data_IF_612554567030
#
_entry.id   IF_612554567030
#
_cell.length_a   1.000
_cell.length_b   1.000
_cell.length_c   1.000
_cell.angle_alpha   90.00
_cell.angle_beta   90.00
_cell.angle_gamma   90.00
#
_symmetry.space_group_name_H-M   'P 1'
#
loop_
_entity.id
_entity.type
_entity.pdbx_description
1 polymer ?
#
# COMPACT_ATOMS: atom_id res chain seq x y z
N UNK A 1 -14.19 -19.46 6.85
CA UNK A 1 -13.75 -18.25 7.54
C UNK A 1 -13.04 -18.24 9.40
N UNK A 2 -12.97 -19.51 9.88
CA UNK A 2 -12.25 -19.50 11.09
C UNK A 2 -10.44 -19.88 10.84
N UNK A 3 -10.34 -20.87 10.11
CA UNK A 3 -8.52 -20.75 9.69
C UNK A 3 -8.09 -19.62 9.16
N UNK A 4 -8.95 -18.48 8.43
CA UNK A 4 -8.03 -17.84 7.76
C UNK A 4 -8.41 -16.34 8.73
N UNK A 5 -8.97 -16.29 9.96
CA UNK A 5 -8.82 -16.07 11.24
C UNK A 5 -7.61 -16.07 12.36
N UNK A 6 -7.84 -17.73 12.71
CA UNK A 6 -6.77 -17.71 12.79
C UNK A 6 -5.55 -17.78 12.68
N UNK A 7 -5.02 -17.95 11.10
CA UNK A 7 -3.54 -17.83 10.28
C UNK A 7 -3.53 -16.19 10.48
N UNK A 8 -4.16 -15.19 10.22
CA UNK A 8 -4.07 -13.43 10.65
C UNK A 8 -3.83 -13.20 11.88
N UNK A 9 -4.28 -13.88 13.14
CA UNK A 9 -4.04 -13.76 14.79
C UNK A 9 -2.67 -14.28 15.00
N UNK A 10 -2.24 -15.77 14.25
CA UNK A 10 -0.99 -16.41 13.78
C UNK A 10 0.02 -15.52 13.87
N UNK A 11 0.31 -14.85 12.61
CA UNK A 11 1.15 -13.69 11.74
C UNK A 11 1.56 -12.49 13.03
N UNK A 12 -0.39 -12.02 13.24
CA UNK A 12 0.27 -10.63 14.23
C UNK A 12 0.66 -10.96 14.92
N UNK A 13 0.81 -12.46 16.46
CA UNK A 13 1.25 -11.88 16.90
C UNK A 13 2.69 -12.74 16.70
N UNK A 14 3.18 -13.51 16.05
CA UNK A 14 5.05 -13.75 16.02
C UNK A 14 4.93 -12.32 15.31
N UNK A 15 4.86 -11.31 14.26
CA UNK A 15 5.47 -10.27 13.88
C UNK A 15 5.63 -9.02 14.87
N UNK A 16 4.43 -9.16 16.04
CA UNK A 16 4.74 -8.69 16.67
C UNK A 16 6.09 -9.06 18.23
N UNK A 17 6.20 -10.67 18.22
CA UNK A 17 6.68 -10.55 18.98
C UNK A 17 8.10 -10.10 18.16
N UNK A 18 8.64 -10.73 17.01
CA UNK A 18 9.75 -10.36 16.59
C UNK A 18 9.98 -8.85 16.71
N UNK A 19 9.47 -8.32 16.30
CA UNK A 19 9.41 -6.80 16.46
C UNK A 19 9.79 -6.04 18.41
N UNK A 20 9.24 -6.53 18.64
CA UNK A 20 9.70 -6.21 20.44
C UNK A 20 10.69 -6.35 20.33
N UNK A 21 10.88 -8.04 20.16
CA UNK A 21 12.66 -8.60 20.64
C UNK A 21 13.67 -7.40 19.66
N UNK A 22 13.21 -6.99 18.66
CA UNK A 22 14.13 -6.07 18.09
C UNK A 22 14.36 -4.46 18.70
N UNK A 23 13.28 -3.83 19.38
CA UNK A 23 13.42 -2.72 19.72
C UNK A 23 14.55 -2.53 20.34
N UNK A 24 15.22 -3.40 21.45
CA UNK A 24 16.59 -2.86 21.68
C UNK A 24 18.19 -2.63 21.15
N UNK A 25 17.29 -3.69 19.79
CA UNK A 25 18.49 -3.45 18.77
C UNK A 25 18.38 -2.09 18.13
N UNK A 26 16.74 -1.64 18.04
CA UNK A 26 16.46 -0.30 17.52
C UNK A 26 17.10 0.64 18.22
N UNK A 27 16.74 0.59 19.46
CA UNK A 27 17.53 1.87 19.99
C UNK A 27 18.73 1.95 20.10
N UNK A 28 19.70 1.11 20.25
CA UNK A 28 21.09 1.09 19.72
C UNK A 28 21.21 2.01 18.68
N UNK A 29 20.67 1.21 17.51
CA UNK A 29 20.76 2.12 16.37
C UNK A 29 20.64 3.24 16.01
N UNK A 30 19.55 3.68 16.60
CA UNK A 30 18.64 4.73 16.40
C UNK A 30 17.89 5.64 17.80
N UNK A 31 18.65 5.82 18.34
CA UNK A 31 18.15 6.77 19.69
C UNK A 31 16.69 7.28 19.55
N UNK A 32 15.40 7.58 19.83
CA UNK A 32 14.21 7.94 19.66
C UNK A 32 13.63 7.14 18.34
N UNK A 33 13.89 6.69 17.50
CA UNK A 33 13.09 5.67 16.35
C UNK A 33 13.19 4.13 16.53
N UNK A 34 13.78 4.05 17.24
CA UNK A 34 13.77 2.46 17.79
C UNK A 34 12.43 1.71 17.79
N UNK A 35 11.35 1.76 18.17
CA UNK A 35 10.35 1.17 17.82
C UNK A 35 9.75 1.37 16.63
N UNK A 36 10.34 2.33 15.68
CA UNK A 36 9.69 2.26 14.46
C UNK A 36 10.36 2.17 13.16
N UNK A 37 12.22 1.67 13.61
CA UNK A 37 12.78 0.24 12.73
C UNK A 37 12.37 -1.06 13.13
N UNK A 38 12.53 -1.12 14.43
CA UNK A 38 12.17 -2.73 15.08
C UNK A 38 10.57 -3.17 14.30
N UNK A 39 9.86 -2.41 14.09
CA UNK A 39 8.48 -2.59 13.27
C UNK A 39 8.89 -3.06 11.98
N UNK A 40 9.31 -2.03 11.20
CA UNK A 40 9.91 -1.61 10.08
C UNK A 40 10.37 -3.16 9.81
N UNK A 41 11.64 -3.27 10.22
CA UNK A 41 12.54 -5.04 10.08
C UNK A 41 11.41 -5.90 10.47
N UNK A 42 10.49 -6.16 11.28
CA UNK A 42 9.66 -7.34 11.45
C UNK A 42 8.64 -7.13 10.33
N UNK A 43 8.30 -6.54 9.65
CA UNK A 43 7.33 -6.01 8.83
C UNK A 43 7.71 -6.56 7.19
N UNK A 44 9.41 -6.36 7.18
CA UNK A 44 10.07 -6.69 5.84
C UNK A 44 10.31 -8.59 5.81
N UNK A 45 10.32 -8.68 7.42
CA UNK A 45 10.37 -10.31 7.78
C UNK A 45 9.36 -11.13 7.15
N UNK A 46 8.07 -10.14 7.54
CA UNK A 46 6.65 -10.74 7.14
C UNK A 46 6.40 -10.88 5.94
N UNK A 47 6.95 -9.92 5.33
CA UNK A 47 6.69 -9.25 3.73
C UNK A 47 7.70 -9.44 3.14
N UNK A 48 8.31 -11.06 2.84
CA UNK A 48 9.88 -10.35 1.87
C UNK A 48 9.72 -10.61 0.73
N UNK A 49 8.78 -10.42 -0.09
CA UNK A 49 8.27 -9.72 -1.48
C UNK A 49 8.16 -8.37 -1.74
N UNK A 50 7.48 -7.92 -0.59
CA UNK A 50 7.57 -6.40 -0.57
C UNK A 50 9.07 -5.90 -0.98
N UNK A 51 8.46 -4.49 -1.99
CA UNK A 51 9.62 -3.57 -2.45
C UNK A 51 9.08 -1.98 -2.19
N UNK A 52 9.78 -1.13 -1.43
CA UNK A 52 9.67 -0.18 -1.09
C UNK A 52 10.37 0.80 -1.87
N UNK A 53 11.31 0.63 -2.84
CA UNK A 53 11.91 1.11 -3.96
C UNK A 53 11.53 2.01 -4.36
N UNK A 54 11.94 3.26 -4.74
CA UNK A 54 11.26 4.09 -6.28
C UNK A 54 10.19 4.87 -5.86
N UNK A 55 9.38 4.44 -4.44
CA UNK A 55 8.12 5.16 -4.12
C UNK A 55 8.78 6.61 -3.76
N UNK A 56 8.05 7.36 -3.75
CA UNK A 56 8.52 9.21 -3.70
C UNK A 56 8.69 9.31 -2.13
N UNK A 57 9.73 10.36 -1.92
CA UNK A 57 9.45 10.22 -0.44
C UNK A 57 9.05 10.92 0.34
N UNK A 58 7.92 11.76 -0.23
CA UNK A 58 6.93 11.30 0.66
C UNK A 58 5.82 10.36 1.02
N UNK A 59 5.40 9.25 -0.19
CA UNK A 59 4.64 8.19 -0.30
C UNK A 59 5.38 7.32 0.82
N UNK A 60 6.70 7.44 0.89
CA UNK A 60 7.26 6.47 1.59
C UNK A 60 7.47 6.70 3.22
N UNK A 61 7.39 7.98 3.38
CA UNK A 61 7.27 8.66 4.73
C UNK A 61 5.92 8.38 5.40
N UNK A 62 4.95 8.61 4.71
CA UNK A 62 2.87 8.40 4.96
C UNK A 62 3.20 7.00 5.20
N UNK A 63 3.22 6.33 4.35
CA UNK A 63 3.31 4.72 4.12
C UNK A 63 3.64 3.96 5.17
N UNK A 64 5.18 4.24 5.52
CA UNK A 64 5.74 4.11 6.45
C UNK A 64 5.30 4.04 7.94
N UNK A 65 5.17 5.55 8.12
CA UNK A 65 4.31 6.18 9.25
C UNK A 65 2.55 5.62 9.71
N UNK A 66 2.10 5.09 8.39
CA UNK A 66 0.56 4.87 8.75
C UNK A 66 0.74 3.31 9.51
N UNK A 67 1.63 2.38 8.39
CA UNK A 67 1.96 0.92 8.63
C UNK A 67 2.77 0.65 10.69
N UNK A 68 3.24 1.79 10.89
CA UNK A 68 4.17 1.62 12.62
C UNK A 68 2.78 1.91 13.03
N UNK A 69 2.10 2.51 12.93
CA UNK A 69 0.86 3.59 13.89
C UNK A 69 -0.34 2.13 13.90
N UNK A 70 -0.28 1.79 12.85
CA UNK A 70 -1.40 0.40 12.69
C UNK A 70 -0.81 -0.49 13.43
N UNK A 71 0.36 -1.17 13.48
CA UNK A 71 0.92 -1.80 13.80
C UNK A 71 1.25 -2.25 15.45
N UNK A 72 1.32 -0.76 15.99
CA UNK A 72 1.82 -1.19 17.22
C UNK A 72 0.61 -0.80 18.41
N UNK A 73 -0.41 0.26 17.36
CA UNK A 73 -1.69 0.49 18.44
C UNK A 73 -2.57 -0.53 18.08
N UNK A 74 -2.50 -1.08 17.10
CA UNK A 74 -4.08 -1.69 17.16
C UNK A 74 -3.40 -3.64 16.71
N UNK A 75 -2.18 -3.66 16.45
CA UNK A 75 -1.35 -5.11 15.57
C UNK A 75 -1.82 -5.18 14.17
N UNK A 76 -2.27 -4.38 13.99
CA UNK A 76 -2.70 -4.10 12.22
C UNK A 76 -1.27 -4.51 11.57
N UNK A 77 -1.21 -5.27 10.62
CA UNK A 77 -0.35 -5.95 9.48
C UNK A 77 -0.47 -4.78 8.28
N UNK A 78 0.54 -4.47 7.86
CA UNK A 78 0.36 -4.11 6.74
C UNK A 78 1.47 -3.33 5.73
N UNK A 79 1.66 -4.09 4.10
CA UNK A 79 2.49 -4.21 3.07
C UNK A 79 1.91 -3.88 1.96
N UNK A 80 2.70 -3.91 0.90
CA UNK A 80 2.46 -3.87 -0.41
C UNK A 80 2.17 -5.07 -1.15
N UNK A 81 1.82 -5.38 -2.34
CA UNK A 81 1.32 -6.29 -3.17
C UNK A 81 2.70 -5.48 -4.17
N UNK A 82 2.17 -4.08 -4.33
CA UNK A 82 3.19 -3.37 -5.61
C UNK A 82 3.44 -1.64 -4.93
N UNK A 83 4.56 -1.18 -4.91
CA UNK A 83 4.88 -0.16 -5.09
C UNK A 83 5.45 0.42 -5.76
N UNK A 84 6.32 1.28 -6.68
CA UNK A 84 6.56 1.77 -7.55
C UNK A 84 6.64 0.87 -8.86
N UNK A 85 6.71 1.09 -9.88
CA UNK A 85 6.75 0.45 -11.39
C UNK A 85 7.80 1.45 -11.83
N UNK A 86 8.42 0.98 -13.16
CA UNK A 86 9.04 1.32 -14.33
C UNK A 86 7.91 1.37 -15.14
N UNK A 87 8.14 2.73 -16.09
CA UNK A 87 7.21 2.82 -17.17
C UNK A 87 7.24 1.85 -18.29
N UNK A 88 8.45 0.88 -18.60
CA UNK A 88 8.78 0.02 -18.98
C UNK A 88 7.66 -1.47 -18.65
N UNK A 89 7.76 -1.55 -17.22
CA UNK A 89 6.88 -2.66 -16.38
C UNK A 89 4.98 -2.38 -16.92
N UNK A 90 5.17 -1.19 -16.37
CA UNK A 90 3.75 -0.38 -16.74
C UNK A 90 3.23 -0.65 -18.07
N UNK A 91 3.92 -0.51 -18.97
CA UNK A 91 3.50 -0.35 -20.67
C UNK A 91 3.34 -1.88 -20.98
N UNK A 92 4.24 -2.77 -20.34
CA UNK A 92 4.17 -4.11 -20.44
C UNK A 92 2.83 -4.94 -20.16
N UNK A 93 2.42 -4.41 -18.63
CA UNK A 93 1.03 -4.73 -17.85
C UNK A 93 -0.36 -4.25 -18.39
N UNK A 94 0.04 -2.84 -19.09
CA UNK A 94 -0.94 -2.79 -19.85
C UNK A 94 -1.21 -2.99 -21.25
N UNK A 95 -0.17 -3.51 -21.64
CA UNK A 95 -0.04 -3.88 -22.93
C UNK A 95 -0.66 -5.32 -23.43
N UNK A 96 -0.57 -6.22 -22.13
CA UNK A 96 -1.28 -7.53 -21.56
C UNK A 96 -2.25 -7.37 -21.26
N UNK A 97 -3.15 -6.32 -20.68
CA UNK A 97 -4.44 -6.13 -20.29
C UNK A 97 -5.26 -5.54 -21.43
N UNK A 98 -4.52 -5.06 -22.87
CA UNK A 98 -5.26 -4.86 -23.44
C UNK A 98 -5.59 -5.49 -24.44
N UNK A 99 -4.54 -7.20 -24.78
CA UNK A 99 -4.66 -8.15 -25.24
C UNK A 99 -5.77 -8.98 -25.18
N UNK A 100 -5.98 -9.59 -23.67
CA UNK A 100 -6.58 -10.05 -22.88
C UNK A 100 -8.42 -8.98 -22.54
N UNK A 101 -8.14 -7.96 -23.13
CA UNK A 101 -9.87 -7.56 -23.15
C UNK A 101 -10.21 -7.02 -24.16
N UNK A 102 -8.80 -7.11 -25.44
CA UNK A 102 -9.21 -7.01 -27.05
C UNK A 102 -9.76 -5.74 -27.20
N UNK A 103 -9.14 -4.79 -26.29
CA UNK A 103 -9.94 -3.28 -26.59
C UNK A 103 -8.60 -1.73 -25.43
N UNK A 104 -8.46 -1.28 -25.79
CA UNK A 104 -7.82 -0.13 -25.04
C UNK A 104 -8.57 0.62 -24.27
N UNK A 105 -10.04 0.56 -24.23
CA UNK A 105 -11.28 0.96 -23.39
C UNK A 105 -11.32 0.42 -22.14
N UNK A 106 -11.85 -0.78 -22.65
CA UNK A 106 -11.91 -2.17 -21.66
C UNK A 106 -10.52 -2.14 -20.69
N UNK A 107 -9.23 -2.44 -21.05
CA UNK A 107 -8.13 -2.60 -20.51
C UNK A 107 -8.03 -1.22 -18.84
N UNK A 108 -8.12 0.03 -19.99
CA UNK A 108 -7.92 1.40 -18.84
C UNK A 108 -8.90 1.13 -18.03
N UNK A 109 -10.07 0.66 -17.63
CA UNK A 109 -10.65 -0.03 -16.27
C UNK A 109 -10.05 -0.13 -15.31
N UNK A 110 -9.38 -1.07 -15.61
CA UNK A 110 -8.52 -1.69 -14.76
C UNK A 110 -6.59 -1.72 -14.71
N UNK A 111 -6.14 -0.99 -15.60
CA UNK A 111 -4.54 -0.94 -16.26
C UNK A 111 -4.77 0.44 -16.40
N UNK A 112 -3.79 1.33 -15.86
CA UNK A 112 -3.76 2.69 -16.51
C UNK A 112 -2.40 2.68 -17.36
N UNK A 113 -2.30 3.39 -18.88
CA UNK A 113 -1.18 3.42 -19.48
C UNK A 113 -0.12 4.18 -18.67
N UNK A 114 1.26 4.36 -18.57
CA UNK A 114 2.67 4.70 -18.22
C UNK A 114 2.49 6.13 -17.65
N UNK A 115 2.34 6.86 -18.57
CA UNK A 115 1.64 7.97 -18.56
C UNK A 115 1.39 8.77 -17.54
N UNK A 116 0.07 7.81 -17.31
CA UNK A 116 -1.30 8.24 -16.27
C UNK A 116 -1.05 7.66 -14.71
N UNK A 117 -0.36 6.29 -14.99
CA UNK A 117 0.09 5.45 -13.66
C UNK A 117 0.65 5.98 -12.59
N UNK A 118 0.27 6.15 -11.16
CA UNK A 118 0.49 7.02 -9.97
C UNK A 118 1.56 5.67 -9.61
N UNK A 119 1.24 4.55 -9.72
CA UNK A 119 2.76 3.13 -9.32
C UNK A 119 4.20 4.08 -9.83
N UNK A 120 4.08 4.40 -11.43
CA UNK A 120 5.02 4.96 -12.31
C UNK A 120 5.76 6.63 -11.56
N UNK A 121 5.00 7.34 -10.98
CA UNK A 121 5.21 8.65 -10.38
C UNK A 121 5.62 7.92 -8.85
N UNK A 122 5.99 6.75 -8.55
CA UNK A 122 6.14 6.86 -6.99
C UNK A 122 5.02 6.71 -5.79
N UNK A 123 3.57 7.45 -6.39
CA UNK A 123 2.48 7.56 -5.37
C UNK A 123 1.51 6.40 -5.13
N UNK A 124 1.73 5.30 -6.03
CA UNK A 124 0.89 4.32 -5.86
C UNK A 124 1.13 3.39 -5.35
N UNK A 125 0.13 2.50 -4.32
CA UNK A 125 0.25 1.24 -3.41
C UNK A 125 -0.66 0.87 -3.29
N UNK A 126 -0.46 -0.92 -3.73
CA UNK A 126 -1.47 -1.85 -3.93
C UNK A 126 -1.33 -2.53 -2.43
N UNK A 127 -2.08 -2.31 -1.44
CA UNK A 127 -1.93 -2.60 0.10
C UNK A 127 -2.39 -4.07 0.38
N UNK A 128 -1.66 -4.94 1.23
CA UNK A 128 -2.26 -5.93 1.71
C UNK A 128 -2.08 -6.08 3.22
N UNK A 129 -2.01 -7.04 3.80
CA UNK A 129 -3.39 -7.93 3.12
C UNK A 129 -5.08 -7.41 3.50
N UNK A 130 -6.32 -7.62 3.21
CA UNK A 130 -7.39 -6.43 2.68
C UNK A 130 -7.87 -6.34 4.31
N UNK A 131 -7.12 -6.97 4.88
CA UNK A 131 -7.63 -6.14 6.86
C UNK A 131 -6.87 -4.95 6.94
N UNK A 132 -5.21 -4.57 6.35
CA UNK A 132 -4.51 -3.32 6.20
C UNK A 132 -4.96 -2.37 5.27
N UNK A 133 -5.32 -2.61 4.10
CA UNK A 133 -6.24 -2.37 3.21
C UNK A 133 -7.42 -1.26 3.84
N UNK A 134 -8.17 -2.16 4.58
CA UNK A 134 -9.47 -2.07 5.92
C UNK A 134 -8.94 -1.01 6.33
N UNK A 135 -7.76 -1.07 7.31
CA UNK A 135 -7.15 -0.06 8.17
C UNK A 135 -6.91 1.26 7.55
N UNK A 136 -5.73 1.08 6.30
CA UNK A 136 -5.66 2.66 5.33
C UNK A 136 -7.11 3.15 5.39
N UNK A 137 -8.15 2.92 5.02
CA UNK A 137 -9.20 3.17 3.92
C UNK A 137 -10.03 4.08 5.38
N UNK A 138 -9.82 3.46 6.49
CA UNK A 138 -10.50 4.74 7.45
C UNK A 138 -9.73 5.40 8.15
N UNK A 139 -8.05 5.29 8.34
CA UNK A 139 -7.21 6.13 8.75
C UNK A 139 -6.17 6.47 8.27
N UNK A 140 -6.18 5.99 7.07
CA UNK A 140 -5.05 6.62 6.32
C UNK A 140 -4.90 8.19 5.63
N UNK A 141 -6.25 8.84 5.58
CA UNK A 141 -6.47 10.14 5.40
C UNK A 141 -5.25 11.03 6.29
N UNK A 142 -5.08 10.70 7.67
CA UNK A 142 -3.98 11.31 8.26
C UNK A 142 -2.85 11.24 8.02
N UNK A 143 -2.29 10.50 6.95
CA UNK A 143 -1.31 10.28 6.30
C UNK A 143 -1.31 10.86 5.05
N UNK A 144 -1.96 11.33 4.09
CA UNK A 144 -2.14 11.52 3.09
C UNK A 144 -2.57 10.62 1.94
N UNK A 145 -3.18 9.28 2.80
CA UNK A 145 -2.95 8.33 2.30
C UNK A 145 -4.60 8.10 1.65
N UNK A 146 -4.58 7.62 0.39
CA UNK A 146 -6.18 7.43 0.08
C UNK A 146 -6.19 6.55 -1.12
N UNK A 147 -7.43 5.73 -0.77
CA UNK A 147 -8.45 4.77 -1.70
C UNK A 147 -8.84 5.55 -2.52
N UNK A 148 -8.51 5.31 -3.86
CA UNK A 148 -9.18 6.21 -5.47
C UNK A 148 -10.05 5.80 -6.15
N UNK A 149 -10.30 4.30 -6.27
CA UNK A 149 -11.29 3.56 -7.18
C UNK A 149 -11.79 2.65 -6.06
N UNK A 150 -13.24 2.17 -6.43
CA UNK A 150 -14.26 1.76 -6.04
C UNK A 150 -13.88 0.40 -6.02
N UNK A 151 -13.94 0.04 -7.18
CA UNK A 151 -13.33 -1.48 -7.95
C UNK A 151 -12.01 -2.09 -7.54
N UNK A 152 -11.38 -1.29 -6.99
CA UNK A 152 -9.48 -1.10 -6.60
C UNK A 152 -9.38 -1.53 -4.92
N UNK A 153 -10.22 -2.27 -4.17
CA UNK A 153 -10.08 -2.31 -2.75
C UNK A 153 -8.73 -2.14 -1.93
N UNK A 154 -7.73 -2.55 -2.93
CA UNK A 154 -6.31 -2.86 -2.15
C UNK A 154 -5.72 -1.36 -2.83
N UNK A 155 -5.97 -0.67 -3.67
CA UNK A 155 -5.10 1.01 -4.11
C UNK A 155 -5.42 1.67 -3.49
N UNK A 156 -4.39 2.60 -3.24
CA UNK A 156 -4.06 3.22 -2.88
C UNK A 156 -2.99 4.50 -3.06
N UNK A 157 -3.39 5.94 -3.02
CA UNK A 157 -2.52 6.81 -3.54
C UNK A 157 -2.25 7.47 -2.66
N UNK A 158 -0.42 8.60 -2.08
CA UNK A 158 -0.24 9.08 -1.41
C UNK A 158 -0.61 10.90 -1.95
N UNK A 159 -1.56 11.55 -1.84
CA UNK A 159 -2.69 12.92 -1.95
C UNK A 159 -2.39 13.95 -0.77
N UNK A 160 -1.92 15.23 -1.37
CA UNK A 160 -1.80 16.13 -0.21
C UNK A 160 -3.31 17.01 0.19
N UNK A 161 -4.26 16.13 -0.55
CA UNK A 161 -5.74 16.60 -0.07
C UNK A 161 -6.63 15.21 -0.82
N UNK A 162 -7.76 14.75 -0.17
CA UNK A 162 -9.01 14.31 0.05
C UNK A 162 -9.17 13.83 -1.73
N UNK A 163 -9.04 13.14 -2.27
CA UNK A 163 -9.28 13.00 -4.26
C UNK A 163 -11.03 12.40 -3.85
N UNK A 164 -11.40 13.13 -4.59
CA UNK A 164 -13.00 12.30 -5.04
C UNK A 164 -12.74 11.03 -5.54
N UNK A 165 -13.59 10.27 -4.60
CA UNK A 165 -13.70 8.33 -5.52
C UNK A 165 -14.13 8.28 -6.59
N UNK A 166 -13.84 7.79 -7.16
CA UNK A 166 -13.80 6.92 -8.54
C UNK A 166 -14.57 5.68 -9.25
N UNK A 167 -14.87 5.31 -9.73
CA UNK A 167 -15.64 4.00 -9.92
C UNK A 167 -14.40 3.19 -10.57
N UNK A 168 -13.87 3.62 -11.29
CA UNK A 168 -12.67 2.77 -11.91
C UNK A 168 -10.88 3.81 -12.33
N UNK A 169 -9.94 3.13 -12.75
CA UNK A 169 -9.20 4.18 -13.14
C UNK A 169 -9.70 4.73 -14.73
N UNK A 170 -10.12 4.54 -15.58
CA UNK A 170 -10.30 5.38 -16.45
C UNK A 170 -11.90 6.53 -16.23
N UNK A 171 -12.26 6.34 -15.16
CA UNK A 171 -13.46 6.99 -15.02
C UNK A 171 -13.00 8.97 -14.66
N UNK A 172 -13.67 9.81 -15.03
CA UNK A 172 -13.51 11.28 -14.86
C UNK A 172 -14.07 11.64 -13.86
N UNK A 173 -13.59 12.64 -12.88
CA UNK A 173 -14.28 13.06 -11.66
C UNK A 173 -15.87 13.77 -12.15
N UNK A 174 -16.86 13.46 -11.94
CA UNK A 174 -18.37 14.01 -12.27
C UNK A 174 -18.01 15.91 -11.92
N UNK A 175 -18.05 16.85 -12.56
CA UNK A 175 -18.09 17.92 -12.56
C UNK A 175 -19.68 17.87 -11.40
N UNK A 176 -19.40 18.42 -10.54
CA UNK A 176 -20.35 19.41 -9.69
C UNK A 176 -20.97 20.09 -10.40
N UNK A 177 -22.96 19.85 -10.72
CA UNK A 177 -23.51 21.15 -11.20
C UNK A 177 -23.46 22.00 -10.20
#
# INVERSE_FOLDING_TARGET
>A
MVAVAIKVRFFQVVTRVVAVLLVPVGFCRAPGRGRFLACQWALSLRFPAEDLRGLAPETLAAFTRARAEAFWRGGQLIGLTSGYRTAREQCRIFAEEVWRTGSVQAARRRVLPPEESSHVRGYGLDVRPTEGARWLERHGWRYGLYRVYDNEWWHFEYRTAAPTRLPHPDAAPRRRP
#
